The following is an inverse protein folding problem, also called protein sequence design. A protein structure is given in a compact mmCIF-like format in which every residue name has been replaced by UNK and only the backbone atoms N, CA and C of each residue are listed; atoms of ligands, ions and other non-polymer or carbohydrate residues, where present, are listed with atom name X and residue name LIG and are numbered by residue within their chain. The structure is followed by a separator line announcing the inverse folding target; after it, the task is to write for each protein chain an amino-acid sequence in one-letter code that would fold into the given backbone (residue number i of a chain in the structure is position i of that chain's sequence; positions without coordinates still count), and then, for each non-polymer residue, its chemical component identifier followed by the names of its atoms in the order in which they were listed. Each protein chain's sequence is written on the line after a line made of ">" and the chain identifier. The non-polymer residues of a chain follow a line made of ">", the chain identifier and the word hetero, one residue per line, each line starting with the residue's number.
data_IF_836929401219
#
_entry.id   IF_836929401219
#
_cell.length_a   1.000
_cell.length_b   1.000
_cell.length_c   1.000
_cell.angle_alpha   90.00
_cell.angle_beta   90.00
_cell.angle_gamma   90.00
#
_symmetry.space_group_name_H-M   'P 1'
#
loop_
_entity.id
_entity.type
_entity.pdbx_description
1 polymer ?
#
# COMPACT_ATOMS: atom_id res chain seq x y z
N UNK A 1 44.46 33.61 -14.52
CA UNK A 1 43.53 33.95 -13.48
C UNK A 1 42.50 32.80 -14.26
N UNK A 2 42.25 32.46 -15.43
CA UNK A 2 41.33 31.13 -15.92
C UNK A 2 41.49 30.23 -15.24
N UNK A 3 42.76 29.50 -15.01
CA UNK A 3 42.67 28.34 -14.66
C UNK A 3 42.87 28.00 -12.51
N UNK A 4 42.66 29.18 -12.41
CA UNK A 4 42.38 29.11 -10.40
C UNK A 4 40.73 29.14 -10.62
N UNK A 5 40.05 29.67 -11.53
CA UNK A 5 38.50 29.75 -11.53
C UNK A 5 38.12 28.51 -11.69
N UNK A 6 38.33 27.87 -12.41
CA UNK A 6 38.12 26.27 -12.97
C UNK A 6 38.47 25.21 -11.82
N UNK A 7 39.56 25.77 -11.05
CA UNK A 7 40.07 24.46 -9.74
C UNK A 7 39.16 25.16 -8.74
N UNK A 8 38.58 26.35 -8.72
CA UNK A 8 37.38 26.68 -7.51
C UNK A 8 36.27 26.35 -7.84
N UNK A 9 35.52 26.27 -8.91
CA UNK A 9 34.30 25.59 -9.24
C UNK A 9 34.34 24.09 -9.55
N UNK A 10 35.51 23.40 -9.66
CA UNK A 10 35.34 22.02 -9.47
C UNK A 10 35.77 21.66 -8.14
N UNK A 11 36.28 22.09 -7.01
CA UNK A 11 36.07 22.08 -5.79
C UNK A 11 34.87 22.05 -4.91
N UNK A 12 34.24 23.30 -5.59
CA UNK A 12 32.97 23.74 -5.01
C UNK A 12 32.17 22.22 -5.24
N UNK A 13 32.21 21.91 -6.50
CA UNK A 13 31.07 20.65 -6.93
C UNK A 13 31.13 19.51 -6.08
N UNK A 14 32.68 19.30 -6.02
CA UNK A 14 32.87 18.56 -4.67
C UNK A 14 32.74 18.15 -3.94
N UNK A 15 32.45 19.51 -3.01
CA UNK A 15 32.40 19.77 -1.63
C UNK A 15 30.37 19.60 -1.65
N UNK A 16 29.86 20.04 -2.83
CA UNK A 16 28.32 19.46 -2.64
C UNK A 16 27.81 18.50 -2.90
N UNK A 17 28.63 17.58 -3.47
CA UNK A 17 28.31 15.98 -3.59
C UNK A 17 28.89 15.58 -2.42
N UNK A 18 29.68 15.66 -1.53
CA UNK A 18 30.07 15.49 -0.28
C UNK A 18 29.25 15.24 0.61
N UNK A 19 28.19 16.98 0.74
CA UNK A 19 27.32 17.23 1.65
C UNK A 19 26.24 16.75 1.14
N UNK A 20 25.28 16.06 0.17
CA UNK A 20 24.88 15.37 -0.18
C UNK A 20 24.25 13.94 0.76
N UNK A 21 25.54 13.30 0.46
CA UNK A 21 25.25 12.01 0.71
C UNK A 21 25.07 11.70 1.83
N UNK A 22 25.58 12.34 3.38
CA UNK A 22 25.24 12.38 4.35
C UNK A 22 24.22 12.40 4.79
N UNK A 23 23.26 13.78 4.32
CA UNK A 23 21.77 14.31 4.13
C UNK A 23 21.05 13.00 3.95
N UNK A 24 21.09 12.42 2.93
CA UNK A 24 20.45 11.30 2.51
C UNK A 24 20.32 10.18 3.44
N UNK A 25 21.48 9.75 3.90
CA UNK A 25 21.37 9.02 4.71
C UNK A 25 21.01 8.99 5.81
N UNK A 26 20.87 10.25 6.87
CA UNK A 26 19.74 10.89 7.78
C UNK A 26 18.71 10.44 7.33
N UNK A 27 18.16 10.30 5.69
CA UNK A 27 16.77 9.97 6.04
C UNK A 27 16.50 8.89 5.53
N UNK A 28 17.47 7.97 5.42
CA UNK A 28 16.87 6.41 5.21
C UNK A 28 16.29 5.54 6.34
N UNK A 29 15.12 5.20 5.31
CA UNK A 29 14.47 4.36 6.28
C UNK A 29 14.45 2.63 6.50
N UNK A 30 14.33 2.13 7.21
CA UNK A 30 13.86 0.76 7.09
C UNK A 30 12.78 0.12 7.55
N UNK A 31 12.41 -1.00 6.48
CA UNK A 31 10.88 -0.83 6.19
C UNK A 31 11.05 -2.42 6.23
N UNK A 32 10.21 -2.91 7.07
CA UNK A 32 9.42 -4.35 6.85
C UNK A 32 8.04 -4.62 6.40
N UNK A 33 8.32 -5.61 5.62
CA UNK A 33 7.00 -6.26 4.66
C UNK A 33 6.77 -7.26 5.75
N UNK A 34 5.45 -7.94 5.82
CA UNK A 34 5.21 -9.23 5.95
C UNK A 34 5.07 -10.10 4.96
N UNK A 35 5.62 -11.23 4.99
CA UNK A 35 5.35 -12.25 4.23
C UNK A 35 4.91 -13.62 5.32
N UNK A 36 5.24 -13.78 6.23
CA UNK A 36 5.16 -14.66 6.83
C UNK A 36 3.48 -15.20 7.29
N UNK A 37 2.52 -14.09 6.52
CA UNK A 37 1.27 -14.43 6.87
C UNK A 37 0.89 -14.27 5.51
N UNK A 38 1.52 -14.20 4.31
CA UNK A 38 0.90 -14.28 2.87
C UNK A 38 0.96 -15.72 2.34
N UNK A 39 0.13 -15.68 0.99
CA UNK A 39 -0.24 -17.17 0.66
C UNK A 39 0.65 -17.29 -0.15
N UNK A 40 2.00 -17.98 -0.11
CA UNK A 40 2.85 -18.19 -1.16
C UNK A 40 2.28 -18.91 -2.27
N UNK A 41 1.22 -19.71 -2.20
CA UNK A 41 1.11 -20.66 -3.25
C UNK A 41 -0.36 -19.65 -3.88
N UNK A 42 -0.37 -19.07 -4.30
CA UNK A 42 -1.79 -17.97 -4.89
C UNK A 42 -0.96 -17.16 -6.09
N UNK A 43 0.46 -17.30 -5.77
CA UNK A 43 1.11 -16.44 -6.71
C UNK A 43 2.19 -17.92 -7.76
N UNK A 44 1.55 -18.55 -7.85
CA UNK A 44 1.89 -20.25 -9.11
C UNK A 44 3.53 -19.65 -8.47
N UNK A 45 4.25 -19.88 -7.60
CA UNK A 45 5.46 -19.81 -7.22
C UNK A 45 6.40 -18.39 -7.20
N UNK A 46 5.55 -17.25 -6.77
CA UNK A 46 5.86 -16.07 -6.95
C UNK A 46 5.88 -15.38 -5.68
N UNK A 47 6.96 -15.37 -5.45
CA UNK A 47 7.57 -15.07 -4.02
C UNK A 47 7.30 -12.81 -3.80
N UNK A 48 6.93 -13.05 -2.54
CA UNK A 48 6.70 -11.06 -2.25
C UNK A 48 7.60 -10.39 -2.96
N UNK A 49 9.19 -11.12 -2.69
CA UNK A 49 9.97 -10.20 -3.19
C UNK A 49 10.28 -9.68 -4.65
N UNK A 50 9.55 -10.72 -5.60
CA UNK A 50 9.63 -10.54 -6.89
C UNK A 50 8.37 -9.53 -7.08
N UNK A 51 7.19 -9.72 -6.29
CA UNK A 51 6.14 -9.05 -6.72
C UNK A 51 6.64 -7.36 -6.06
N UNK A 52 7.08 -7.11 -5.43
CA UNK A 52 7.82 -5.45 -5.01
C UNK A 52 8.96 -5.56 -5.61
N UNK A 53 9.59 -6.29 -6.49
CA UNK A 53 10.76 -5.80 -7.14
C UNK A 53 11.23 -4.89 -7.06
N UNK A 54 10.39 -4.03 -8.14
CA UNK A 54 10.89 -2.14 -8.48
C UNK A 54 10.26 -1.53 -7.26
N UNK A 55 9.62 -2.11 -6.63
CA UNK A 55 9.49 -0.73 -5.05
C UNK A 55 10.64 -0.98 -3.85
N UNK A 56 11.43 -2.20 -4.02
CA UNK A 56 12.56 -2.49 -3.13
C UNK A 56 14.01 -2.18 -3.65
N UNK A 57 13.86 -2.50 -5.16
CA UNK A 57 15.02 -1.50 -6.36
C UNK A 57 15.08 0.10 -6.02
N UNK A 58 13.81 0.57 -6.11
CA UNK A 58 13.49 2.07 -5.87
C UNK A 58 14.10 2.73 -4.49
N UNK A 59 13.29 1.80 -3.50
CA UNK A 59 13.97 2.25 -1.46
C UNK A 59 14.96 2.37 -1.63
N UNK A 60 15.82 1.08 -2.27
CA UNK A 60 17.28 1.04 -1.62
C UNK A 60 18.11 1.81 -2.60
N UNK A 61 18.20 1.59 -3.75
CA UNK A 61 18.28 2.96 -4.47
C UNK A 61 18.45 4.56 -3.59
N UNK A 62 17.63 4.52 -2.96
CA UNK A 62 17.56 6.24 -2.01
C UNK A 62 18.19 5.87 -0.86
N UNK A 63 18.85 4.22 -0.67
CA UNK A 63 19.39 4.38 0.55
C UNK A 63 18.60 3.43 1.76
N UNK A 64 17.70 3.42 1.51
CA UNK A 64 16.67 2.86 2.31
C UNK A 64 16.68 0.79 2.83
N UNK A 65 16.38 0.36 3.66
CA UNK A 65 16.84 -0.87 3.85
C UNK A 65 15.01 -1.31 3.45
N UNK A 66 15.42 -2.71 3.15
CA UNK A 66 13.69 -3.58 3.02
C UNK A 66 14.02 -5.24 3.93
N UNK A 67 13.58 -5.28 4.86
CA UNK A 67 13.59 -6.54 5.14
C UNK A 67 12.35 -7.37 5.02
N UNK A 68 12.37 -8.09 4.81
CA UNK A 68 10.49 -9.93 5.36
C UNK A 68 10.97 -10.28 6.34
N UNK A 69 9.94 -9.96 6.94
CA UNK A 69 9.58 -11.07 7.91
C UNK A 69 9.70 -12.67 7.91
N UNK A 70 9.72 -13.27 7.07
CA UNK A 70 10.64 -14.29 6.87
C UNK A 70 11.80 -14.69 6.91
N UNK A 71 12.91 -13.97 6.51
CA UNK A 71 14.40 -13.33 6.53
C UNK A 71 14.62 -12.97 7.99
N UNK A 72 14.19 -12.23 8.92
CA UNK A 72 14.31 -11.62 10.07
C UNK A 72 13.26 -11.55 11.43
N UNK A 73 11.91 -12.40 11.01
CA UNK A 73 10.63 -12.84 11.63
C UNK A 73 10.25 -11.59 12.17
N UNK A 74 8.93 -11.48 12.88
CA UNK A 74 8.14 -10.59 13.05
C UNK A 74 8.18 -9.79 13.76
N UNK A 75 9.48 -9.08 13.98
CA UNK A 75 9.68 -7.72 15.03
C UNK A 75 9.89 -6.73 14.37
N UNK A 76 8.82 -5.77 14.81
CA UNK A 76 8.95 -4.72 13.91
C UNK A 76 9.33 -3.23 14.76
N UNK A 77 10.09 -4.13 16.12
CA UNK A 77 10.43 -2.89 16.75
C UNK A 77 11.73 -2.24 16.28
N UNK A 78 12.51 -2.68 14.93
CA UNK A 78 13.81 -1.93 14.80
C UNK A 78 13.88 -1.51 13.38
N UNK A 79 12.43 -0.95 13.31
CA UNK A 79 12.09 -0.24 11.93
C UNK A 79 11.23 0.61 11.66
N UNK A 80 11.45 1.64 10.90
CA UNK A 80 10.57 3.44 10.99
C UNK A 80 9.37 2.29 10.20
N UNK A 81 8.68 2.13 9.37
CA UNK A 81 7.49 1.32 8.61
C UNK A 81 7.36 -0.05 8.43
N UNK A 82 6.65 -0.61 9.02
CA UNK A 82 5.73 -2.44 8.66
C UNK A 82 4.67 -2.02 7.62
N UNK A 83 4.94 -2.58 7.02
CA UNK A 83 4.07 -3.13 5.52
C UNK A 83 3.15 -4.39 5.78
N UNK A 84 2.19 -4.66 6.17
CA UNK A 84 0.76 -5.37 6.18
C UNK A 84 0.44 -6.06 4.89
N UNK A 85 0.31 -6.64 4.39
CA UNK A 85 0.33 -6.59 2.86
C UNK A 85 -0.83 -8.20 2.74
N UNK A 86 -1.83 -7.91 2.16
CA UNK A 86 -3.32 -8.92 2.48
C UNK A 86 -2.92 -10.04 2.68
N UNK A 87 -2.63 -9.83 4.58
CA UNK A 87 -2.72 -11.25 5.07
C UNK A 87 -3.38 -12.80 5.01
N UNK A 88 -3.09 -13.79 4.56
CA UNK A 88 -4.14 -14.98 4.41
C UNK A 88 -3.88 -15.73 5.81
N UNK A 89 -3.05 -15.22 6.94
CA UNK A 89 -3.49 -16.16 8.25
C UNK A 89 -3.96 -14.87 8.87
N UNK A 90 -4.25 -15.57 10.47
CA UNK A 90 -4.24 -14.57 11.60
C UNK A 90 -3.17 -14.65 11.78
N UNK A 91 -2.90 -12.56 12.16
CA UNK A 91 -1.83 -12.25 13.87
C UNK A 91 -2.60 -12.93 14.68
N UNK A 92 -1.30 -13.59 15.54
CA UNK A 92 -1.11 -13.73 16.77
C UNK A 92 -1.41 -12.59 17.87
N UNK A 93 -1.96 -13.19 19.05
CA UNK A 93 -1.73 -11.88 20.00
C UNK A 93 -0.54 -11.49 20.63
N UNK A 94 0.55 -11.95 20.60
CA UNK A 94 1.94 -11.36 20.66
C UNK A 94 2.51 -10.90 19.56
N UNK A 95 2.53 -10.90 18.14
CA UNK A 95 2.24 -9.76 16.86
C UNK A 95 1.48 -8.49 16.65
N UNK A 96 0.28 -8.99 17.38
CA UNK A 96 -0.57 -7.34 17.62
C UNK A 96 0.13 -6.60 18.89
N UNK A 97 0.38 -7.49 19.92
CA UNK A 97 1.16 -6.39 20.69
C UNK A 97 2.33 -5.94 20.28
N UNK A 98 3.29 -6.20 19.44
CA UNK A 98 4.75 -6.26 18.80
C UNK A 98 4.20 -4.55 18.29
N UNK A 99 3.01 -4.99 17.34
CA UNK A 99 2.85 -3.42 16.26
C UNK A 99 2.13 -2.95 17.09
N UNK A 100 1.33 -2.91 17.88
CA UNK A 100 0.95 -2.18 18.91
C UNK A 100 2.18 -1.11 19.85
N UNK A 101 3.23 -1.78 20.10
CA UNK A 101 4.12 -0.79 20.89
C UNK A 101 5.15 -0.19 19.72
N UNK A 102 5.32 -0.74 18.53
CA UNK A 102 5.71 -0.19 17.33
C UNK A 102 5.01 1.11 17.03
N UNK A 103 3.56 1.32 17.09
CA UNK A 103 3.15 2.47 16.44
C UNK A 103 3.26 3.28 18.06
N UNK A 104 3.10 2.94 19.15
CA UNK A 104 3.59 3.86 20.36
C UNK A 104 4.72 4.31 20.55
N UNK A 105 5.75 4.02 19.86
CA UNK A 105 6.76 4.85 19.43
C UNK A 105 7.02 5.16 18.22
N UNK A 106 6.03 5.40 17.62
CA UNK A 106 6.28 6.33 16.44
C UNK A 106 6.34 5.71 15.35
N UNK A 107 5.93 4.04 14.89
CA UNK A 107 6.26 3.61 13.46
C UNK A 107 5.11 4.02 12.65
N UNK A 108 5.72 3.63 11.24
CA UNK A 108 4.41 3.65 10.40
C UNK A 108 3.97 2.51 9.67
N UNK A 109 2.36 2.36 10.10
CA UNK A 109 2.20 0.91 9.82
C UNK A 109 1.02 1.20 8.19
N UNK A 110 1.47 0.43 7.51
CA UNK A 110 0.88 0.29 5.42
C UNK A 110 0.28 -0.96 5.79
N UNK A 111 -1.26 -1.02 5.53
CA UNK A 111 -2.10 -1.76 5.86
C UNK A 111 -2.69 -1.96 4.35
N UNK A 112 -2.38 -2.77 3.51
CA UNK A 112 -2.80 -3.35 2.20
C UNK A 112 -3.85 -4.20 1.98
N UNK A 113 -4.91 -3.98 1.81
CA UNK A 113 -5.96 -5.14 1.31
C UNK A 113 -6.38 -5.08 0.44
N UNK A 114 -7.20 -6.04 -0.22
CA UNK A 114 -7.80 -6.42 -1.57
C UNK A 114 -9.35 -6.68 -1.56
N UNK A 115 -9.54 -6.73 -3.43
CA UNK A 115 -11.70 -7.39 -3.21
C UNK A 115 -11.32 -8.93 -2.91
N UNK A 116 -12.65 -9.21 -2.06
CA UNK A 116 -13.03 -9.88 -1.73
C UNK A 116 -13.06 -11.21 -2.16
N UNK A 117 -13.45 -11.06 -3.82
CA UNK A 117 -13.64 -12.59 -4.12
C UNK A 117 -12.21 -13.88 -3.89
N UNK A 118 -11.13 -13.24 -3.90
CA UNK A 118 -10.10 -14.12 -3.55
C UNK A 118 -8.95 -13.87 -2.03
N UNK A 119 -9.87 -12.98 -1.66
CA UNK A 119 -9.09 -12.37 0.01
C UNK A 119 -10.17 -12.55 1.05
N UNK A 120 -9.74 -12.75 1.88
CA UNK A 120 -9.97 -12.30 3.23
C UNK A 120 -9.22 -11.03 4.15
N UNK A 121 -9.92 -9.74 3.66
CA UNK A 121 -9.89 -8.92 4.77
C UNK A 121 -10.10 -9.07 6.17
N UNK A 122 -10.58 -9.84 6.52
CA UNK A 122 -10.55 -9.69 7.92
C UNK A 122 -9.34 -10.11 8.83
N UNK A 123 -8.38 -10.82 8.83
CA UNK A 123 -6.96 -10.52 8.96
C UNK A 123 -6.80 -9.01 9.49
N UNK A 124 -6.50 -8.20 8.46
CA UNK A 124 -6.61 -7.41 8.02
C UNK A 124 -7.19 -6.48 9.39
N UNK A 125 -8.34 -6.55 8.98
CA UNK A 125 -9.87 -5.78 9.83
C UNK A 125 -9.29 -6.35 11.60
N UNK A 126 -9.09 -7.36 11.58
CA UNK A 126 -8.65 -8.03 13.21
C UNK A 126 -7.77 -7.41 13.75
N UNK A 127 -6.47 -7.32 12.90
CA UNK A 127 -5.55 -6.20 13.45
C UNK A 127 -5.64 -4.78 13.74
N UNK A 128 -6.20 -3.64 12.58
CA UNK A 128 -6.57 -2.77 13.07
C UNK A 128 -7.85 -2.36 14.20
N UNK A 129 -8.75 -3.61 14.28
CA UNK A 129 -9.30 -3.52 15.48
C UNK A 129 -8.66 -3.55 16.50
N UNK A 130 -7.57 -4.59 16.92
CA UNK A 130 -7.01 -4.69 17.84
C UNK A 130 -6.49 -3.57 18.66
N UNK A 131 -5.64 -2.88 17.83
CA UNK A 131 -5.23 -1.58 17.20
C UNK A 131 -5.78 -0.51 17.55
N UNK A 132 -7.05 -0.52 17.79
CA UNK A 132 -8.18 0.48 17.97
C UNK A 132 -8.16 1.93 16.59
N UNK A 133 -7.60 1.15 15.76
CA UNK A 133 -7.80 2.12 14.96
C UNK A 133 -9.22 1.69 14.07
N UNK A 134 -9.66 3.18 13.43
CA UNK A 134 -11.10 3.34 13.02
C UNK A 134 -11.20 2.77 11.35
N UNK A 135 -10.49 2.42 11.18
CA UNK A 135 -10.69 2.39 9.41
C UNK A 135 -10.69 0.16 9.06
N UNK A 136 -11.65 -0.03 8.71
CA UNK A 136 -12.17 -1.65 8.49
C UNK A 136 -11.98 -1.60 6.42
N UNK A 137 -11.41 -2.73 5.94
CA UNK A 137 -11.37 -2.89 4.61
C UNK A 137 -12.65 -3.73 4.22
N UNK A 138 -13.42 -3.05 3.21
CA UNK A 138 -14.79 -3.93 3.05
C UNK A 138 -14.80 -5.00 1.91
N UNK A 139 -15.89 -5.64 2.29
CA UNK A 139 -15.93 -6.80 1.55
C UNK A 139 -16.84 -6.89 -0.12
N UNK A 140 -16.59 -6.19 -0.76
CA UNK A 140 -16.88 -5.77 -2.06
C UNK A 140 -15.82 -5.99 -3.30
N UNK A 141 -15.52 -5.06 -4.52
CA UNK A 141 -14.86 -4.53 -5.72
C UNK A 141 -15.44 -3.23 -6.33
N UNK A 142 -14.69 -2.74 -6.60
CA UNK A 142 -15.01 -1.40 -6.88
C UNK A 142 -15.07 -1.59 -8.77
N UNK A 143 -15.93 -0.57 -9.18
CA UNK A 143 -15.71 -0.44 -10.57
C UNK A 143 -16.39 1.01 -11.06
N UNK A 144 -15.23 1.70 -11.54
CA UNK A 144 -15.67 2.72 -12.51
C UNK A 144 -15.83 2.94 -14.04
N UNK A 145 -16.89 3.30 -14.43
CA UNK A 145 -17.54 2.83 -15.48
C UNK A 145 -16.85 4.57 -16.48
N UNK A 146 -16.14 5.32 -15.60
CA UNK A 146 -16.29 6.90 -16.38
C UNK A 146 -14.40 7.01 -16.16
N UNK A 147 -14.11 6.71 -15.25
CA UNK A 147 -12.50 6.94 -14.76
C UNK A 147 -11.91 5.61 -14.49
N UNK A 148 -10.95 5.19 -15.30
CA UNK A 148 -11.09 3.86 -15.30
C UNK A 148 -9.18 3.44 -16.21
N UNK A 149 -8.26 3.36 -15.72
CA UNK A 149 -7.15 2.81 -16.63
C UNK A 149 -7.22 1.98 -17.69
N UNK A 150 -7.20 1.08 -17.80
CA UNK A 150 -7.26 0.01 -18.99
C UNK A 150 -8.86 -0.95 -18.62
N UNK A 151 -9.35 -1.23 -17.52
CA UNK A 151 -10.42 -2.12 -17.41
C UNK A 151 -10.93 -1.43 -15.63
N UNK A 152 -12.58 -1.59 -16.48
CA UNK A 152 -13.47 -0.85 -15.38
C UNK A 152 -13.40 -1.05 -13.81
N UNK A 153 -12.75 -1.91 -13.69
CA UNK A 153 -12.14 -2.74 -12.28
C UNK A 153 -10.83 -1.69 -11.66
N UNK A 154 -10.59 -1.07 -12.67
CA UNK A 154 -9.11 0.20 -12.31
C UNK A 154 -9.08 0.99 -12.24
N UNK A 155 -9.98 1.66 -11.33
CA UNK A 155 -10.27 2.93 -11.04
C UNK A 155 -9.29 4.06 -10.74
N UNK A 156 -9.63 5.40 -11.61
CA UNK A 156 -8.82 6.20 -11.21
C UNK A 156 -9.04 7.03 -10.43
N UNK A 157 -7.95 7.23 -9.21
CA UNK A 157 -8.69 8.54 -8.04
C UNK A 157 -7.87 9.51 -8.33
N UNK A 158 -8.45 10.27 -8.04
CA UNK A 158 -8.39 11.96 -8.26
C UNK A 158 -8.96 12.94 -7.30
N UNK A 159 -9.60 12.43 -6.04
CA UNK A 159 -10.22 13.12 -5.46
C UNK A 159 -9.44 12.81 -4.16
N UNK A 160 -8.11 13.74 -3.47
CA UNK A 160 -7.36 13.64 -2.40
C UNK A 160 -7.66 15.35 -1.68
N UNK A 161 -7.77 14.81 -0.22
CA UNK A 161 -7.56 15.92 0.72
C UNK A 161 -6.32 17.01 0.88
N UNK A 162 -5.65 17.90 1.64
CA UNK A 162 -5.08 18.29 1.65
C UNK A 162 -4.03 17.98 2.59
N UNK A 163 -3.69 16.22 2.26
CA UNK A 163 -2.85 15.51 3.43
C UNK A 163 -1.17 15.15 2.78
N UNK A 164 -0.62 15.17 3.95
CA UNK A 164 0.87 14.93 3.63
C UNK A 164 0.73 13.23 2.46
N UNK A 165 0.51 12.80 3.07
CA UNK A 165 0.52 11.43 2.02
C UNK A 165 0.27 11.29 0.51
N UNK A 166 -1.13 12.54 0.34
CA UNK A 166 -1.67 12.37 -0.94
C UNK A 166 -1.22 13.71 -1.52
N UNK A 167 -0.06 14.58 -1.30
CA UNK A 167 0.43 16.06 -1.50
C UNK A 167 0.97 15.87 -2.62
N UNK A 168 0.99 16.66 -3.91
CA UNK A 168 1.33 16.77 -5.07
C UNK A 168 0.81 15.58 -5.97
N UNK A 169 -0.29 15.21 -5.76
CA UNK A 169 -0.41 13.62 -6.85
C UNK A 169 -1.61 14.74 -7.34
N UNK A 170 -1.50 13.64 -8.75
CA UNK A 170 -3.04 14.14 -9.88
C UNK A 170 -3.72 13.27 -9.75
N UNK A 171 -3.30 11.87 -9.61
CA UNK A 171 -4.07 10.49 -10.31
C UNK A 171 -3.15 9.06 -9.56
N UNK A 172 -4.03 8.52 -8.62
CA UNK A 172 -3.35 6.62 -9.13
C UNK A 172 -4.49 5.50 -9.16
N UNK A 173 -4.09 5.14 -9.69
CA UNK A 173 -4.30 3.58 -10.30
C UNK A 173 -4.86 2.69 -9.25
N UNK A 174 -5.97 2.33 -8.90
CA UNK A 174 -5.96 0.73 -8.19
C UNK A 174 -6.27 -0.28 -9.20
N UNK A 175 -5.85 -1.43 -8.93
CA UNK A 175 -5.59 -2.71 -9.42
C UNK A 175 -6.69 -3.57 -8.61
N UNK A 176 -7.89 -3.78 -9.04
CA UNK A 176 -9.10 -4.45 -8.54
C UNK A 176 -9.30 -4.89 -6.63
N UNK A 177 -9.28 -3.31 -6.58
CA UNK A 177 -9.65 -2.46 -5.29
C UNK A 177 -11.01 -3.37 -4.42
N UNK A 178 -10.91 -3.29 -2.81
CA UNK A 178 -12.26 -3.02 -1.84
C UNK A 178 -12.55 -1.25 -2.02
N UNK A 179 -13.67 -1.23 -1.09
CA UNK A 179 -13.27 -0.17 -0.54
C UNK A 179 -13.05 -0.13 1.23
N UNK A 180 -13.07 1.20 1.91
CA UNK A 180 -12.82 1.35 3.07
C UNK A 180 -13.99 1.95 3.60
N UNK A 181 -14.31 1.00 4.93
CA UNK A 181 -15.24 2.42 5.87
C UNK A 181 -13.94 2.72 6.99
N UNK A 182 -14.35 3.88 6.95
CA UNK A 182 -13.60 5.26 7.47
C UNK A 182 -14.64 6.06 8.96
N UNK A 183 -14.35 5.73 9.59
CA UNK A 183 -15.28 6.11 10.76
C UNK A 183 -14.29 6.73 12.27
N UNK A 184 -15.04 7.33 12.97
CA UNK A 184 -14.15 7.93 14.47
C UNK A 184 -13.28 9.25 14.11
N UNK A 185 -12.40 8.74 14.39
CA UNK A 185 -11.21 10.26 14.88
C UNK A 185 -10.28 9.56 13.43
N UNK A 186 -10.50 8.84 12.43
CA UNK A 186 -9.65 8.68 11.26
C UNK A 186 -10.14 9.12 9.80
N UNK A 187 -9.27 9.93 9.53
CA UNK A 187 -9.25 10.50 8.42
C UNK A 187 -9.26 10.22 6.79
N UNK A 188 -10.37 10.39 5.76
CA UNK A 188 -10.16 10.12 4.62
C UNK A 188 -9.66 11.18 3.73
N UNK A 189 -8.35 10.82 3.27
CA UNK A 189 -7.32 11.43 2.44
C UNK A 189 -7.30 11.29 1.06
N UNK A 190 -8.08 9.86 0.73
CA UNK A 190 -8.42 10.21 -0.92
C UNK A 190 -9.80 9.10 -1.10
N UNK A 191 -10.86 9.89 -2.19
CA UNK A 191 -12.21 9.26 -2.25
C UNK A 191 -12.39 9.01 -3.30
N UNK A 192 -13.66 8.51 -4.02
CA UNK A 192 -13.77 8.62 -5.81
C UNK A 192 -15.48 8.19 -5.52
N UNK A 193 -15.60 9.51 -6.24
CA UNK A 193 -17.30 9.91 -6.59
C UNK A 193 -17.84 9.08 -7.77
N UNK A 194 -17.00 8.79 -8.52
CA UNK A 194 -17.64 7.70 -9.65
C UNK A 194 -17.76 6.74 -9.62
N UNK A 195 -17.47 5.73 -8.93
CA UNK A 195 -17.26 4.36 -8.33
C UNK A 195 -18.96 3.53 -8.56
N UNK A 196 -18.95 2.25 -8.48
CA UNK A 196 -20.29 1.40 -8.09
C UNK A 196 -19.21 0.34 -7.60
N UNK A 197 -20.02 -0.06 -6.53
CA UNK A 197 -19.28 -0.78 -6.10
C UNK A 197 -20.66 -2.12 -6.01
N UNK A 198 -19.91 -3.58 -5.75
CA UNK A 198 -20.83 -4.47 -5.99
C UNK A 198 -21.18 -4.64 -4.21
N UNK A 199 -22.67 -5.57 -4.23
CA UNK A 199 -23.10 -5.96 -3.08
C UNK A 199 -21.83 -6.63 -1.98
N UNK A 200 -21.27 -7.37 -0.98
CA UNK A 200 -21.07 -7.63 -0.17
C UNK A 200 -21.04 -9.39 -0.69
N UNK A 201 -20.17 -9.88 -1.13
CA UNK A 201 -20.10 -11.18 -1.45
C UNK A 201 -20.49 -12.33 0.38
N UNK A 202 -21.15 -12.95 0.28
CA UNK A 202 -20.97 -14.17 0.79
C UNK A 202 -20.40 -14.71 1.18
N UNK A 203 -18.94 -15.05 0.67
CA UNK A 203 -17.68 -16.11 1.16
C UNK A 203 -18.58 -17.09 1.75
N UNK A 204 -18.79 -18.24 1.54
CA UNK A 204 -19.50 -19.75 1.78
C UNK A 204 -18.15 -20.64 1.50
N UNK A 205 -17.44 -20.45 2.33
CA UNK A 205 -16.20 -21.36 2.62
C UNK A 205 -16.79 -22.79 2.17
N UNK A 206 -16.76 -23.35 1.53
CA UNK A 206 -16.86 -24.69 0.78
C UNK A 206 -15.29 -25.43 0.51
N UNK A 207 -14.72 -25.58 1.41
CA UNK A 207 -13.32 -26.47 1.24
C UNK A 207 -13.20 -27.15 0.21
N UNK A 208 -13.15 -27.45 -0.90
CA UNK A 208 -12.79 -28.46 -1.65
C UNK A 208 -12.85 -27.76 -3.35
N UNK A 209 -11.92 -27.80 -3.95
CA UNK A 209 -11.40 -27.45 -5.04
C UNK A 209 -11.66 -26.57 -6.26
N UNK A 210 -10.55 -26.25 -7.24
CA UNK A 210 -10.44 -24.99 -8.26
C UNK A 210 -11.79 -24.91 -8.68
N UNK A 211 -12.26 -24.11 -8.13
CA UNK A 211 -13.58 -24.29 -9.09
C UNK A 211 -12.91 -22.45 -9.77
N UNK A 212 -13.19 -22.29 -11.03
CA UNK A 212 -12.96 -21.04 -11.95
C UNK A 212 -14.40 -20.46 -11.13
N UNK A 213 -14.20 -19.17 -10.63
CA UNK A 213 -15.28 -18.74 -9.49
C UNK A 213 -15.96 -17.79 -10.72
N UNK A 214 -16.65 -18.26 -11.26
CA UNK A 214 -17.91 -17.36 -12.33
C UNK A 214 -18.52 -16.37 -11.32
N UNK A 215 -17.82 -14.85 -12.16
CA UNK A 215 -18.49 -13.71 -11.79
C UNK A 215 -19.62 -13.67 -12.00
N UNK A 216 -20.82 -14.27 -11.36
CA UNK A 216 -22.21 -14.30 -11.53
C UNK A 216 -21.87 -12.67 -10.57
N UNK A 217 -21.64 -11.67 -11.11
CA UNK A 217 -22.24 -10.47 -10.70
C UNK A 217 -23.96 -9.54 -10.73
N UNK A 218 -24.52 -9.55 -9.76
CA UNK A 218 -25.24 -8.87 -9.86
C UNK A 218 -24.96 -7.51 -10.74
N UNK A 219 -25.88 -7.44 -11.84
CA UNK A 219 -25.65 -6.04 -12.95
C UNK A 219 -25.26 -5.23 -11.74
N UNK A 220 -24.35 -4.63 -11.78
CA UNK A 220 -24.27 -2.83 -11.02
C UNK A 220 -24.98 -2.19 -11.85
N UNK A 221 -26.12 -1.42 -11.64
CA UNK A 221 -26.20 -0.13 -12.13
C UNK A 221 -25.44 0.53 -12.65
N UNK A 222 -24.75 1.05 -13.49
CA UNK A 222 -23.71 1.64 -13.94
C UNK A 222 -24.26 3.45 -14.14
N UNK A 223 -25.12 3.64 -13.64
CA UNK A 223 -25.67 4.96 -13.48
C UNK A 223 -26.06 5.26 -11.88
N UNK A 224 -25.86 4.09 -11.37
CA UNK A 224 -25.77 4.58 -9.39
C UNK A 224 -24.17 4.69 -8.79
N UNK A 225 -23.73 5.71 -8.91
CA UNK A 225 -22.39 6.50 -8.56
C UNK A 225 -22.56 6.57 -6.69
N UNK A 226 -21.88 6.14 -6.12
CA UNK A 226 -21.36 6.67 -4.73
C UNK A 226 -20.01 6.92 -4.38
N UNK A 227 -19.97 7.92 -3.80
CA UNK A 227 -18.63 8.22 -2.98
C UNK A 227 -18.61 7.50 -1.58
N UNK A 228 -16.64 6.87 -2.20
CA UNK A 228 -16.27 6.17 -1.19
C UNK A 228 -14.93 6.39 -0.59
N UNK A 229 -14.85 5.94 0.20
CA UNK A 229 -12.92 6.16 0.70
C UNK A 229 -11.96 5.25 0.04
N UNK A 230 -11.35 5.48 -0.07
CA UNK A 230 -10.12 4.79 -1.10
C UNK A 230 -8.50 4.84 0.13
N UNK A 231 -8.27 5.92 0.43
CA UNK A 231 -7.11 5.93 1.20
C UNK A 231 -7.35 6.67 2.56
N UNK A 232 -7.18 5.60 3.34
CA UNK A 232 -7.53 6.45 5.41
C UNK A 232 -6.58 6.50 5.77
N UNK A 233 -6.29 7.28 7.11
CA UNK A 233 -5.30 7.47 8.02
C UNK A 233 -5.71 7.49 9.27
N UNK A 234 -4.98 7.05 10.38
CA UNK A 234 -5.86 7.15 11.54
C UNK A 234 -3.85 7.21 12.51
N UNK A 235 -4.42 7.44 14.22
CA UNK A 235 -3.15 7.55 14.69
C UNK A 235 -3.48 6.70 15.63
N UNK A 236 -2.11 5.96 16.15
CA UNK A 236 -2.42 5.19 17.37
C UNK A 236 -0.96 5.35 18.50
N UNK A 237 -1.43 6.38 19.30
CA UNK A 237 0.10 6.91 20.11
C UNK A 237 0.43 7.94 19.24
N UNK A 238 2.10 7.72 19.15
CA UNK A 238 2.75 8.63 17.87
C UNK A 238 2.57 8.16 16.69
N UNK A 239 2.20 6.96 16.63
CA UNK A 239 2.52 6.22 15.26
C UNK A 239 1.32 6.52 14.59
N UNK A 240 1.56 6.54 13.45
CA UNK A 240 0.45 6.46 11.91
C UNK A 240 0.33 5.22 11.24
N UNK A 241 -0.95 5.26 11.26
CA UNK A 241 -1.75 4.36 10.23
C UNK A 241 -2.33 4.79 9.04
N UNK A 242 -2.24 3.94 7.90
CA UNK A 242 -2.42 3.85 6.23
C UNK A 242 -2.93 2.84 6.07
N UNK A 243 -4.23 2.77 5.45
CA UNK A 243 -5.06 1.73 5.07
C UNK A 243 -5.39 2.19 3.44
N UNK A 244 -4.91 1.28 2.73
CA UNK A 244 -5.01 1.11 1.29
C UNK A 244 -5.76 -0.11 0.55
N UNK A 245 -6.81 -0.05 -0.35
CA UNK A 245 -7.71 -1.43 -0.38
C UNK A 245 -6.88 -2.11 -1.77
N UNK A 246 -5.50 -2.25 -1.93
CA UNK A 246 -5.39 -2.79 -2.97
C UNK A 246 -3.69 -3.00 -2.92
N UNK A 247 -3.29 -4.62 -2.33
CA UNK A 247 -2.02 -4.89 -2.78
C UNK A 247 -1.34 -4.62 -3.96
N UNK A 248 -1.78 -4.94 -4.87
CA UNK A 248 -0.88 -4.15 -6.36
C UNK A 248 -0.58 -3.21 -6.85
N UNK A 249 -1.11 -1.70 -6.03
CA UNK A 249 -0.95 -0.19 -6.26
C UNK A 249 0.69 -0.16 -6.34
N UNK A 250 1.15 -1.10 -4.91
CA UNK A 250 2.59 -0.86 -5.08
C UNK A 250 3.51 -2.03 -5.68
N UNK A 251 3.46 -3.19 -6.46
CA UNK A 251 3.00 -4.39 -7.16
C UNK A 251 4.14 -4.15 -8.37
N UNK A 252 4.81 -5.35 -9.02
CA UNK A 252 4.98 -5.33 -10.04
C UNK A 252 4.17 -6.41 -10.83
N UNK A 253 3.40 -6.00 -12.24
CA UNK A 253 2.99 -6.97 -12.66
C UNK A 253 3.69 -7.89 -13.35
N UNK A 254 3.20 -9.07 -12.61
CA UNK A 254 4.02 -10.28 -13.07
C UNK A 254 3.18 -11.23 -13.69
N UNK A 255 2.15 -10.77 -14.49
CA UNK A 255 1.10 -11.56 -15.20
C UNK A 255 1.16 -10.74 -17.13
N UNK A 256 1.91 -9.98 -16.87
CA UNK A 256 1.80 -9.16 -18.24
C UNK A 256 0.65 -8.58 -18.86
N UNK A 257 -0.62 -8.52 -17.73
CA UNK A 257 -1.28 -7.37 -17.69
C UNK A 257 -1.72 -5.71 -18.21
N UNK A 258 -0.11 -5.47 -18.45
CA UNK A 258 0.30 -4.08 -18.42
C UNK A 258 1.41 -3.65 -19.32
N UNK A 259 1.62 -2.43 -19.97
CA UNK A 259 3.37 -2.45 -19.94
C UNK A 259 3.94 -1.35 -18.71
N UNK A 260 5.05 -2.34 -18.40
CA UNK A 260 5.19 -2.23 -16.96
C UNK A 260 4.94 -2.29 -15.73
N UNK A 261 4.89 -2.11 -14.80
CA UNK A 261 4.56 -2.60 -13.31
C UNK A 261 3.62 -1.61 -12.84
N UNK A 262 2.60 -1.67 -11.95
CA UNK A 262 1.43 -1.54 -10.90
C UNK A 262 1.86 -0.43 -10.55
N UNK A 263 2.91 -0.39 -9.98
CA UNK A 263 3.90 0.94 -9.36
C UNK A 263 4.19 2.14 -9.65
N UNK A 264 4.58 1.96 -11.69
CA UNK A 264 4.88 2.74 -12.27
C UNK A 264 3.51 3.88 -13.21
N UNK A 265 2.38 3.16 -12.65
CA UNK A 265 1.34 3.57 -13.27
C UNK A 265 0.84 5.10 -12.76
N UNK A 266 0.70 5.92 -13.28
CA UNK A 266 0.74 7.18 -12.95
C UNK A 266 1.22 7.84 -11.50
N UNK A 267 0.96 8.02 -10.40
CA UNK A 267 1.14 8.44 -9.35
C UNK A 267 1.83 7.70 -8.44
N UNK A 268 1.29 6.52 -8.31
CA UNK A 268 1.81 5.50 -7.41
C UNK A 268 3.06 5.16 -6.82
N UNK A 269 3.93 5.39 -7.59
CA UNK A 269 4.98 5.92 -7.28
C UNK A 269 5.32 6.89 -5.92
N UNK A 270 4.73 7.88 -6.45
CA UNK A 270 4.84 8.97 -5.55
C UNK A 270 4.11 8.92 -4.39
N UNK A 271 2.77 8.45 -4.73
CA UNK A 271 2.25 8.05 -3.33
C UNK A 271 3.26 6.85 -2.39
N UNK A 272 3.75 6.06 -2.60
CA UNK A 272 4.85 5.36 -1.77
C UNK A 272 5.71 6.58 -1.37
N UNK A 273 6.38 7.58 -2.04
CA UNK A 273 7.35 7.86 -1.73
C UNK A 273 6.93 9.13 -0.48
N UNK A 274 5.01 9.32 -0.82
CA UNK A 274 5.04 10.65 0.63
C UNK A 274 4.75 9.46 1.62
N UNK A 275 4.25 8.45 1.54
CA UNK A 275 3.75 7.15 2.66
C UNK A 275 5.56 7.41 3.41
N UNK A 276 6.41 7.05 2.80
CA UNK A 276 8.03 6.84 3.23
C UNK A 276 8.53 8.08 3.75
N UNK A 277 7.81 9.16 3.32
CA UNK A 277 8.73 10.24 3.91
C UNK A 277 7.29 11.17 4.82
N UNK A 278 6.19 10.68 4.88
CA UNK A 278 5.07 11.13 6.09
C UNK A 278 5.68 10.59 7.61
#
# INVERSE_FOLDING_TARGET
>A
MKKYFIAVILVAVFLSLISCAPTMRLLAKKILIDNTHANENYYDGYTKENFFGTLISELESMYHTVDFTSEVGFDPSGYDILILDAPFSAYSYSEGNMVNTFLQNGGTLVALGEKTAYWNNSYLNNMLSYLNVDIRFEANIIYDYVNYYQEYYWPVIKDFSSHPVVDSLDSIVLFAACTLDVFGDAEVVAESSTVNVTEPFNVQSDSSDSASVIFEGTEVDPQVTITVPIIGVDYVGSGKVIAIPDVNIFGDDVYGNISGNFIDVDDNMQLLMNIIYW
#
